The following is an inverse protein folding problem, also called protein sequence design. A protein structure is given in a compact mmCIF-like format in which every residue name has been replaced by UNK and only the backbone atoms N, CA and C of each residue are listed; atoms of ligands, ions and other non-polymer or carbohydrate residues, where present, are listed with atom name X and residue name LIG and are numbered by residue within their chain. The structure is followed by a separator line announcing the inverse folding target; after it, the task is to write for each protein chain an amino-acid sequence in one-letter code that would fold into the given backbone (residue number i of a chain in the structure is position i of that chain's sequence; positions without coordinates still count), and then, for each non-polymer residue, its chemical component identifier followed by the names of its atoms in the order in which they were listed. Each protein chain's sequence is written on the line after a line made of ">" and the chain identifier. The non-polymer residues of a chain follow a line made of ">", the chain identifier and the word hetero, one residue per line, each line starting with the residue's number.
data_IF_432034950756
#
_entry.id   IF_432034950756
#
_cell.length_a   1.000
_cell.length_b   1.000
_cell.length_c   1.000
_cell.angle_alpha   90.00
_cell.angle_beta   90.00
_cell.angle_gamma   90.00
#
_symmetry.space_group_name_H-M   'P 1'
#
loop_
_entity.id
_entity.type
_entity.pdbx_description
1 polymer ?
#
# COMPACT_ATOMS: atom_id res chain seq x y z
N UNK A 1 17.35 0.96 32.66
CA UNK A 1 15.94 0.47 32.57
C UNK A 1 15.15 0.18 33.16
N UNK A 2 14.41 0.13 33.42
CA UNK A 2 13.35 -1.21 34.34
C UNK A 2 13.11 -2.79 33.61
N UNK A 3 12.94 -3.59 34.17
CA UNK A 3 12.42 -4.70 33.23
C UNK A 3 11.28 -4.62 32.85
N UNK A 4 10.06 -3.80 33.25
CA UNK A 4 8.57 -3.15 32.79
C UNK A 4 8.96 -2.15 31.64
N UNK A 5 10.07 -1.81 31.73
CA UNK A 5 9.87 -0.72 30.38
C UNK A 5 11.10 -1.25 29.12
N UNK A 6 11.09 -2.19 29.33
CA UNK A 6 12.26 -3.02 28.62
C UNK A 6 10.65 -4.29 27.71
N UNK A 7 10.42 -4.48 28.42
CA UNK A 7 9.07 -5.54 28.02
C UNK A 7 7.95 -4.23 27.25
N UNK A 8 7.86 -3.25 27.49
CA UNK A 8 7.19 -2.93 26.96
C UNK A 8 7.66 -1.92 25.71
N UNK A 9 8.87 -1.57 25.45
CA UNK A 9 9.61 -1.40 24.23
C UNK A 9 9.49 -2.38 23.54
N UNK A 10 9.93 -3.91 24.03
CA UNK A 10 9.74 -5.13 23.11
C UNK A 10 8.21 -5.28 22.33
N UNK A 11 7.24 -4.94 23.08
CA UNK A 11 5.76 -5.27 22.54
C UNK A 11 5.86 -4.42 21.78
N UNK A 12 6.55 -2.55 21.95
CA UNK A 12 5.78 -1.69 20.57
C UNK A 12 6.80 -1.96 19.01
N UNK A 13 8.04 -2.63 19.61
CA UNK A 13 8.99 -3.02 18.70
C UNK A 13 8.27 -4.32 17.99
N UNK A 14 7.42 -5.31 18.44
CA UNK A 14 6.67 -6.28 18.16
C UNK A 14 5.66 -5.65 17.02
N UNK A 15 4.98 -4.92 17.25
CA UNK A 15 3.99 -4.02 16.43
C UNK A 15 4.43 -2.96 15.79
N UNK A 16 5.41 -2.46 15.81
CA UNK A 16 6.22 -1.79 14.61
C UNK A 16 6.80 -3.11 13.08
N UNK A 17 7.22 -4.23 13.96
CA UNK A 17 7.86 -5.08 13.38
C UNK A 17 6.55 -5.89 12.36
N UNK A 18 5.83 -6.22 13.09
CA UNK A 18 4.73 -6.90 12.73
C UNK A 18 3.79 -6.01 11.68
N UNK A 19 3.40 -4.73 11.99
CA UNK A 19 2.08 -3.52 11.76
C UNK A 19 2.53 -2.59 10.50
N UNK A 20 4.19 -2.54 10.85
CA UNK A 20 4.69 -1.40 9.65
C UNK A 20 3.37 -1.17 8.65
N UNK A 21 3.59 -2.04 7.40
CA UNK A 21 2.91 -1.74 6.30
C UNK A 21 1.31 -1.14 6.74
N UNK A 22 0.33 -1.61 7.68
CA UNK A 22 -0.90 -0.58 7.92
C UNK A 22 -0.27 0.47 8.92
N UNK A 23 0.70 0.62 9.69
CA UNK A 23 1.29 1.81 9.83
C UNK A 23 1.83 2.63 8.49
N UNK A 24 2.43 2.06 7.77
CA UNK A 24 2.77 3.30 6.41
C UNK A 24 2.10 3.47 5.56
N UNK A 25 1.59 2.53 4.79
CA UNK A 25 0.57 2.91 3.80
C UNK A 25 -1.15 3.27 4.61
N UNK A 26 -1.30 2.37 5.71
CA UNK A 26 -2.65 2.37 6.00
C UNK A 26 -3.02 3.56 6.54
N UNK A 27 -1.79 4.59 7.63
CA UNK A 27 -2.21 5.76 7.49
C UNK A 27 -2.18 6.61 6.27
N UNK A 28 -1.82 6.89 5.15
CA UNK A 28 -2.32 7.04 4.36
C UNK A 28 -3.78 6.74 3.42
N UNK A 29 -4.48 5.95 3.79
CA UNK A 29 -5.75 4.90 3.74
C UNK A 29 -5.24 4.10 2.57
N UNK A 30 -4.22 3.27 2.69
CA UNK A 30 -4.08 2.04 1.72
C UNK A 30 -4.46 1.00 2.36
N UNK A 31 -5.34 0.04 1.66
CA UNK A 31 -5.85 -1.03 2.36
C UNK A 31 -5.14 -2.29 2.33
N UNK A 32 -4.06 -2.70 3.43
CA UNK A 32 -3.00 -3.53 2.97
C UNK A 32 -3.36 -4.57 3.20
N UNK A 33 -4.37 -5.84 3.84
CA UNK A 33 -4.15 -6.85 3.98
C UNK A 33 -3.99 -7.63 2.50
N UNK A 34 -3.74 -9.03 2.75
CA UNK A 34 -3.28 -9.60 1.80
C UNK A 34 -4.70 -9.69 0.67
N UNK A 35 -5.59 -9.46 0.88
CA UNK A 35 -6.94 -9.98 0.39
C UNK A 35 -7.25 -8.38 -0.30
N UNK A 36 -6.77 -7.66 -0.04
CA UNK A 36 -6.84 -6.35 -0.78
C UNK A 36 -5.38 -5.56 -1.64
N UNK A 37 -4.50 -5.61 -1.04
CA UNK A 37 -3.30 -5.61 -1.82
C UNK A 37 -3.31 -6.32 -3.21
N UNK A 38 -2.66 -5.54 -4.27
CA UNK A 38 -2.28 -5.87 -5.73
C UNK A 38 -1.67 -6.89 -5.85
N UNK A 39 -0.16 -6.43 -5.34
CA UNK A 39 1.02 -7.63 -5.25
C UNK A 39 1.10 -7.91 -3.51
N UNK A 40 1.27 -8.80 -2.95
CA UNK A 40 1.94 -9.20 -1.32
C UNK A 40 3.24 -9.49 -2.05
N UNK A 41 3.85 -9.00 -1.16
CA UNK A 41 5.46 -9.66 -0.61
C UNK A 41 6.12 -10.38 -2.32
N UNK A 42 5.97 -10.22 -3.64
CA UNK A 42 6.63 -10.69 -4.56
C UNK A 42 7.93 -10.53 -4.42
N UNK A 43 8.48 -11.50 -4.44
CA UNK A 43 10.32 -11.49 -4.86
C UNK A 43 10.67 -10.66 -5.86
N UNK A 44 11.38 -9.06 -6.00
CA UNK A 44 12.31 -8.84 -7.18
C UNK A 44 13.12 -10.27 -7.34
N UNK A 45 13.44 -9.97 -8.70
CA UNK A 45 14.16 -11.22 -9.51
C UNK A 45 15.39 -10.66 -9.63
N UNK A 46 16.38 -11.03 -10.39
CA UNK A 46 17.78 -10.44 -10.13
C UNK A 46 17.45 -9.84 -11.54
N UNK A 47 17.05 -10.23 -12.44
CA UNK A 47 17.21 -9.79 -13.72
C UNK A 47 15.93 -8.66 -14.57
N UNK A 48 15.45 -8.02 -13.19
CA UNK A 48 14.61 -6.73 -12.91
C UNK A 48 15.85 -5.83 -12.83
N UNK A 49 17.13 -6.26 -12.71
CA UNK A 49 18.12 -4.90 -12.85
C UNK A 49 18.82 -4.58 -13.69
N UNK A 50 19.41 -3.15 -13.95
CA UNK A 50 19.77 -3.16 -15.03
C UNK A 50 21.28 -2.74 -14.78
N UNK A 51 22.21 -2.30 -15.71
CA UNK A 51 23.17 -1.71 -15.93
C UNK A 51 23.54 -0.63 -14.81
N UNK A 52 22.74 0.17 -14.20
CA UNK A 52 23.46 0.98 -13.32
C UNK A 52 23.10 0.53 -11.55
N UNK A 53 23.09 -1.07 -11.74
CA UNK A 53 22.50 -2.03 -10.48
C UNK A 53 21.84 -1.10 -9.42
N UNK A 54 20.42 -1.02 -10.06
CA UNK A 54 19.35 -1.18 -9.37
C UNK A 54 18.38 -1.71 -10.17
N UNK A 55 16.96 -1.73 -9.75
CA UNK A 55 15.53 -2.15 -10.92
C UNK A 55 15.45 -1.15 -11.42
N UNK A 56 15.47 -1.20 -12.89
CA UNK A 56 15.09 -0.94 -13.54
C UNK A 56 13.80 -0.07 -13.14
N UNK A 57 14.01 0.99 -14.11
CA UNK A 57 12.42 2.26 -13.95
C UNK A 57 11.50 1.92 -14.31
N UNK A 58 11.34 1.00 -15.79
CA UNK A 58 10.40 0.56 -16.43
C UNK A 58 9.53 -0.97 -15.26
N UNK A 59 10.68 -1.62 -14.85
CA UNK A 59 9.91 -2.18 -13.74
C UNK A 59 8.75 -1.49 -13.12
N UNK A 60 8.62 -0.46 -12.49
CA UNK A 60 7.83 -0.20 -11.47
C UNK A 60 6.09 0.03 -11.92
N UNK A 61 6.34 0.35 -14.09
CA UNK A 61 5.20 0.20 -14.27
C UNK A 61 4.11 -1.21 -14.25
N UNK A 62 5.40 -1.76 -14.51
CA UNK A 62 5.20 -3.19 -14.44
C UNK A 62 4.36 -3.69 -13.46
N UNK A 63 4.92 -3.44 -12.60
CA UNK A 63 4.49 -3.97 -10.85
C UNK A 63 3.02 -2.95 -10.51
N UNK A 64 3.12 -1.55 -10.67
CA UNK A 64 1.88 -1.14 -10.87
C UNK A 64 0.35 -1.42 -11.32
N UNK A 65 0.49 -1.98 -12.59
CA UNK A 65 0.66 -2.64 -13.71
C UNK A 65 -0.45 -4.02 -13.02
N UNK A 66 0.66 -4.75 -12.71
CA UNK A 66 -0.03 -6.07 -12.18
C UNK A 66 -0.65 -5.80 -10.84
N UNK A 67 0.10 -4.87 -10.12
CA UNK A 67 -0.78 -4.58 -8.84
C UNK A 67 -2.29 -4.28 -9.15
N UNK A 68 -2.49 -3.37 -10.23
CA UNK A 68 -3.74 -2.83 -10.49
C UNK A 68 -4.97 -3.93 -11.36
N UNK A 69 -4.29 -4.87 -11.80
CA UNK A 69 -4.58 -6.00 -12.51
C UNK A 69 -5.41 -7.08 -11.03
N UNK A 70 -4.68 -7.56 -10.28
CA UNK A 70 -4.72 -8.40 -9.22
C UNK A 70 -5.53 -7.63 -8.29
N UNK A 71 -5.61 -6.10 -7.75
CA UNK A 71 -6.85 -5.69 -7.64
C UNK A 71 -8.05 -5.43 -7.61
N UNK A 72 -8.23 -5.38 -8.76
CA UNK A 72 -9.96 -5.54 -9.89
C UNK A 72 -10.35 -7.19 -9.59
N UNK A 73 -8.95 -7.95 -9.71
CA UNK A 73 -9.35 -9.57 -9.21
C UNK A 73 -9.57 -9.82 -7.65
N UNK A 74 -9.17 -9.13 -7.55
CA UNK A 74 -9.13 -8.80 -5.47
C UNK A 74 -11.03 -9.12 -5.43
N UNK A 75 -11.45 -7.95 -6.03
CA UNK A 75 -12.83 -8.03 -6.02
C UNK A 75 -13.83 -9.16 -6.64
N UNK A 76 -13.23 -10.03 -7.46
CA UNK A 76 -13.66 -10.92 -8.22
C UNK A 76 -13.69 -12.51 -7.16
N UNK A 77 -12.54 -12.19 -6.12
CA UNK A 77 -12.26 -13.56 -5.50
C UNK A 77 -12.52 -12.88 -4.09
N UNK A 78 -12.75 -12.33 -3.81
CA UNK A 78 -12.82 -11.52 -1.88
C UNK A 78 -13.49 -10.65 -1.80
N UNK A 79 -14.22 -9.83 -2.18
CA UNK A 79 -15.09 -8.86 -1.89
C UNK A 79 -16.50 -8.88 -2.53
N UNK A 80 -16.38 -9.47 -4.13
CA UNK A 80 -17.96 -9.63 -5.41
C UNK A 80 -17.57 -11.18 -5.62
N UNK A 81 -17.50 -12.36 -5.06
CA UNK A 81 -17.43 -13.30 -6.16
C UNK A 81 -18.80 -13.64 -6.98
N UNK A 82 -20.01 -12.84 -5.92
CA UNK A 82 -21.30 -13.17 -7.34
C UNK A 82 -21.05 -12.48 -8.75
N UNK A 83 -20.76 -11.56 -8.36
CA UNK A 83 -20.24 -10.75 -10.29
C UNK A 83 -18.64 -10.99 -10.71
N UNK A 84 -18.42 -12.36 -9.74
CA UNK A 84 -16.80 -12.77 -10.10
C UNK A 84 -16.44 -12.79 -12.26
N UNK A 85 -17.73 -13.07 -13.01
CA UNK A 85 -17.14 -12.75 -14.30
C UNK A 85 -16.93 -11.67 -14.63
N UNK A 86 -18.45 -10.16 -14.53
CA UNK A 86 -17.87 -8.91 -14.79
C UNK A 86 -16.87 -8.20 -14.30
N UNK A 87 -16.06 -8.73 -13.17
CA UNK A 87 -15.07 -8.18 -12.59
C UNK A 87 -13.77 -8.52 -12.93
N UNK A 88 -13.85 -9.88 -13.71
CA UNK A 88 -12.78 -10.08 -14.41
C UNK A 88 -12.70 -9.71 -16.09
N UNK A 89 -13.83 -9.81 -16.79
CA UNK A 89 -13.79 -8.69 -17.66
C UNK A 89 -13.57 -7.65 -17.65
N UNK A 90 -13.31 -6.58 -17.05
CA UNK A 90 -12.59 -5.71 -16.90
C UNK A 90 -11.05 -5.59 -17.10
N UNK A 91 -10.60 -6.34 -17.47
CA UNK A 91 -9.31 -6.93 -17.64
C UNK A 91 -9.21 -7.16 -19.09
N UNK A 92 -10.49 -7.10 -19.65
CA UNK A 92 -10.51 -7.99 -21.10
C UNK A 92 -11.06 -6.72 -21.92
N UNK A 93 -10.73 -7.00 -23.16
CA UNK A 93 -11.96 -6.20 -24.14
C UNK A 93 -12.75 -6.89 -24.87
N UNK A 94 -14.01 -7.78 -23.92
CA UNK A 94 -15.14 -8.16 -24.03
C UNK A 94 -16.03 -7.33 -23.77
N UNK A 95 -16.24 -6.69 -22.92
CA UNK A 95 -17.51 -5.65 -22.56
C UNK A 95 -17.07 -4.26 -21.97
N UNK A 96 -17.26 -3.91 -20.56
CA UNK A 96 -16.80 -2.67 -20.03
C UNK A 96 -15.30 -3.14 -19.50
N UNK A 97 -14.20 -2.11 -19.93
CA UNK A 97 -13.28 -3.08 -19.44
C UNK A 97 -11.88 -1.71 -19.14
N UNK A 98 -11.39 -1.74 -18.68
CA UNK A 98 -10.28 -0.54 -17.98
C UNK A 98 -9.51 -0.07 -18.93
N UNK A 99 -9.07 0.95 -19.61
CA UNK A 99 -7.99 1.82 -19.71
C UNK A 99 -6.76 2.63 -19.49
N UNK A 100 -5.59 2.58 -18.93
CA UNK A 100 -4.77 3.11 -18.36
C UNK A 100 -4.33 4.46 -19.46
N UNK A 101 -5.11 5.63 -19.67
CA UNK A 101 -4.90 6.80 -20.32
C UNK A 101 -3.86 7.66 -19.71
N UNK A 102 -2.94 7.74 -18.73
CA UNK A 102 -1.41 7.92 -17.83
C UNK A 102 -0.77 6.96 -16.95
N UNK A 103 -0.05 7.22 -16.82
CA UNK A 103 0.88 7.17 -15.37
C UNK A 103 2.02 7.68 -15.01
N UNK A 104 2.07 8.60 -13.65
CA UNK A 104 2.92 9.51 -13.46
C UNK A 104 3.91 8.32 -12.11
N UNK A 105 5.29 8.22 -12.52
CA UNK A 105 5.61 7.61 -11.03
C UNK A 105 7.13 8.37 -10.85
N UNK A 106 7.05 8.25 -9.38
CA UNK A 106 8.01 9.14 -8.58
C UNK A 106 8.61 8.14 -7.65
N UNK A 107 10.26 7.75 -8.03
CA UNK A 107 10.66 7.10 -7.51
C UNK A 107 11.47 7.95 -6.22
N UNK A 108 11.46 6.56 -5.33
CA UNK A 108 11.65 7.43 -3.86
C UNK A 108 13.32 6.91 -3.70
N UNK A 109 13.80 5.89 -4.19
CA UNK A 109 15.43 5.10 -3.90
C UNK A 109 15.51 4.39 -4.82
N UNK A 110 16.29 4.08 -4.99
CA UNK A 110 16.84 2.78 -5.80
C UNK A 110 16.96 1.40 -5.36
N UNK A 111 16.23 0.89 -5.51
CA UNK A 111 15.58 -0.49 -4.87
C UNK A 111 16.39 -1.58 -5.70
N UNK A 112 17.27 -2.83 -4.84
CA UNK A 112 17.74 -3.68 -5.42
C UNK A 112 17.25 -4.85 -5.12
N UNK A 113 18.26 -5.73 -5.97
CA UNK A 113 18.32 -7.69 -5.44
C UNK A 113 19.14 -7.69 -3.80
N UNK A 114 18.88 -8.60 -3.81
CA UNK A 114 17.22 -9.49 -3.09
C UNK A 114 16.67 -8.17 -2.43
N UNK A 115 14.99 -8.03 -2.71
CA UNK A 115 14.06 -6.97 -1.84
C UNK A 115 12.86 -8.05 -2.46
N UNK A 116 11.46 -8.06 -1.72
CA UNK A 116 10.26 -7.91 -2.06
C UNK A 116 9.54 -6.51 -2.04
N UNK A 117 8.60 -6.87 -2.50
CA UNK A 117 7.45 -6.02 -2.95
C UNK A 117 6.06 -5.99 -2.71
N UNK A 118 5.41 -5.00 -1.86
CA UNK A 118 3.81 -5.09 -2.10
C UNK A 118 3.59 -3.89 -2.44
N UNK A 119 2.24 -3.71 -3.60
CA UNK A 119 2.03 -2.72 -4.31
C UNK A 119 0.46 -2.35 -3.63
N UNK A 120 0.39 -1.65 -3.28
CA UNK A 120 -1.61 -0.87 -3.13
C UNK A 120 -2.02 0.15 -3.88
N UNK A 121 -2.87 -0.24 -3.98
CA UNK A 121 -3.98 0.80 -4.99
C UNK A 121 -5.20 1.34 -3.78
N UNK A 122 -5.48 2.66 -3.98
CA UNK A 122 -6.86 3.25 -3.25
C UNK A 122 -7.06 4.00 -4.54
N UNK A 123 -8.58 4.66 -4.30
CA UNK A 123 -9.16 5.50 -4.77
C UNK A 123 -9.02 6.90 -4.81
N UNK A 124 -8.39 8.28 -4.81
CA UNK A 124 -8.19 9.08 -4.92
C UNK A 124 -9.39 10.00 -4.65
N UNK A 125 -10.74 9.68 -5.25
CA UNK A 125 -11.75 10.20 -4.71
C UNK A 125 -13.02 9.50 -4.51
N UNK A 126 -13.81 9.75 -3.91
CA UNK A 126 -15.49 8.65 -4.14
C UNK A 126 -15.89 9.13 -5.48
N UNK A 127 -16.26 7.60 -6.18
CA UNK A 127 -16.62 7.84 -7.39
C UNK A 127 -18.17 8.08 -7.11
N UNK A 128 -19.00 8.15 -8.20
CA UNK A 128 -20.31 8.44 -8.25
C UNK A 128 -20.94 7.89 -9.79
N UNK A 129 -22.21 8.27 -9.77
CA UNK A 129 -23.21 7.50 -10.72
C UNK A 129 -22.21 8.38 -12.15
N UNK A 130 -21.74 9.12 -12.26
CA UNK A 130 -20.92 9.61 -13.42
C UNK A 130 -19.54 9.25 -13.77
N UNK A 131 -18.91 9.25 -13.16
CA UNK A 131 -17.40 8.37 -13.06
C UNK A 131 -16.99 7.52 -14.44
N UNK A 132 -16.44 8.00 -15.24
CA UNK A 132 -15.88 7.73 -16.13
C UNK A 132 -14.16 7.47 -16.24
N UNK A 133 -13.54 7.69 -15.45
CA UNK A 133 -12.34 7.70 -14.84
C UNK A 133 -12.21 7.44 -13.41
N UNK A 134 -11.02 6.41 -13.04
CA UNK A 134 -10.90 6.05 -12.08
C UNK A 134 -9.41 6.88 -12.06
N UNK A 135 -9.22 7.91 -10.87
CA UNK A 135 -7.77 7.76 -10.52
C UNK A 135 -7.33 7.17 -9.17
N UNK A 136 -6.14 6.47 -9.21
CA UNK A 136 -5.72 5.52 -8.04
C UNK A 136 -4.30 6.05 -7.65
N UNK A 137 -3.94 5.75 -6.73
CA UNK A 137 -3.30 6.11 -6.12
C UNK A 137 -2.32 4.70 -5.61
N UNK A 138 -1.12 4.91 -6.15
CA UNK A 138 -0.21 3.46 -6.11
C UNK A 138 0.95 3.32 -5.08
N UNK A 139 1.03 2.64 -4.52
CA UNK A 139 2.36 2.70 -3.47
C UNK A 139 2.93 1.40 -3.52
N UNK A 140 4.27 1.59 -4.05
CA UNK A 140 4.89 0.55 -4.10
C UNK A 140 5.99 0.39 -3.24
N UNK A 141 5.77 -0.62 -2.16
CA UNK A 141 7.05 -0.96 -0.56
C UNK A 141 7.80 -1.86 -1.17
N UNK A 142 8.95 -1.39 -0.32
CA UNK A 142 10.07 -1.94 -0.28
C UNK A 142 9.54 -2.72 1.24
N UNK A 143 9.83 -3.84 1.27
CA UNK A 143 9.33 -5.09 2.14
C UNK A 143 11.16 -5.24 2.77
N UNK A 144 12.05 -5.23 2.54
CA UNK A 144 13.46 -4.97 2.72
C UNK A 144 13.66 -3.72 3.45
N UNK A 145 13.18 -2.52 3.26
CA UNK A 145 13.23 -1.36 3.70
C UNK A 145 12.13 -0.54 4.04
N UNK A 146 11.10 -1.22 4.58
CA UNK A 146 9.80 -0.89 5.30
C UNK A 146 9.54 0.68 4.94
N UNK A 147 9.74 0.48 3.19
CA UNK A 147 9.40 2.13 3.09
C UNK A 147 8.57 2.65 1.65
N UNK A 148 8.22 3.09 1.05
CA UNK A 148 8.18 3.51 -0.03
C UNK A 148 9.06 3.42 -1.20
N UNK A 149 8.99 2.54 -1.86
CA UNK A 149 10.10 2.32 -3.20
C UNK A 149 9.78 3.48 -4.51
N UNK A 150 8.37 3.35 -4.57
CA UNK A 150 8.00 4.71 -5.71
C UNK A 150 6.58 4.76 -5.13
N UNK A 151 5.59 5.74 -5.74
CA UNK A 151 4.62 6.22 -5.94
C UNK A 151 3.97 6.41 -7.24
N UNK A 152 3.02 6.08 -7.72
CA UNK A 152 2.17 6.18 -8.87
C UNK A 152 1.30 6.97 -8.96
N UNK A 153 0.21 7.65 -10.04
CA UNK A 153 -0.73 8.27 -9.85
C UNK A 153 -1.18 7.45 -11.19
N UNK A 154 -2.24 6.80 -11.44
CA UNK A 154 -2.65 6.35 -12.61
C UNK A 154 -3.88 6.96 -12.99
N UNK A 155 -4.30 7.11 -13.85
CA UNK A 155 -5.76 7.68 -14.71
C UNK A 155 -5.81 6.59 -15.52
N UNK A 156 -7.16 5.85 -15.02
CA UNK A 156 -7.63 4.90 -15.68
C UNK A 156 -8.90 4.94 -16.55
N UNK A 157 -9.39 4.81 -17.53
CA UNK A 157 -10.94 5.20 -18.16
C UNK A 157 -11.25 3.53 -18.28
N UNK A 158 -12.68 4.20 -17.98
CA UNK A 158 -13.97 3.24 -18.06
C UNK A 158 -14.39 3.07 -19.86
N UNK A 159 -13.75 1.94 -20.05
CA UNK A 159 -14.24 1.90 -21.86
C UNK A 159 -15.12 0.72 -22.00
N UNK A 160 -16.23 1.25 -22.53
CA UNK A 160 -17.38 0.10 -23.24
C UNK A 160 -16.78 -0.47 -24.81
N UNK A 161 -16.06 -1.46 -24.71
CA UNK A 161 -15.25 -1.64 -26.28
C UNK A 161 -16.10 -2.58 -27.37
N UNK A 162 -17.45 -2.42 -26.68
CA UNK A 162 -18.66 -2.74 -27.73
C UNK A 162 -19.42 -1.89 -28.41
N UNK A 163 -19.27 -0.78 -27.65
CA UNK A 163 -20.03 0.41 -28.33
C UNK A 163 -18.69 1.60 -28.92
N UNK A 164 -17.56 1.28 -28.40
CA UNK A 164 -16.27 1.91 -28.72
C UNK A 164 -16.49 3.54 -28.52
N UNK A 165 -16.71 3.30 -27.02
CA UNK A 165 -16.48 4.55 -26.45
C UNK A 165 -16.24 4.74 -24.61
N UNK A 166 -15.89 6.05 -24.03
CA UNK A 166 -16.00 5.58 -22.42
C UNK A 166 -17.41 5.43 -22.18
N UNK A 167 -17.39 4.83 -21.16
CA UNK A 167 -18.85 4.27 -20.17
C UNK A 167 -18.57 4.56 -18.68
N UNK A 168 -19.20 4.41 -18.21
CA UNK A 168 -19.37 3.90 -16.48
C UNK A 168 -19.40 3.27 -16.13
N UNK A 169 -18.95 2.74 -14.82
CA UNK A 169 -19.21 1.51 -14.06
C UNK A 169 -20.96 1.11 -13.73
N UNK A 170 -20.78 -0.77 -13.73
CA UNK A 170 -21.67 -1.23 -13.52
C UNK A 170 -22.46 -0.87 -11.98
N UNK A 171 -23.66 -0.44 -11.51
CA UNK A 171 -24.20 -0.18 -10.53
C UNK A 171 -23.63 -0.74 -9.30
N UNK A 172 -23.36 -2.44 -9.20
CA UNK A 172 -22.83 -3.16 -8.17
C UNK A 172 -21.40 -3.10 -8.30
N UNK A 173 -20.50 -2.49 -9.05
CA UNK A 173 -19.07 -2.09 -9.16
C UNK A 173 -19.07 -0.87 -8.55
N UNK A 174 -19.58 0.17 -8.75
CA UNK A 174 -19.81 1.34 -8.31
C UNK A 174 -20.14 1.46 -6.68
N UNK A 175 -21.02 0.72 -6.53
CA UNK A 175 -21.50 0.19 -4.72
C UNK A 175 -20.35 -0.19 -4.26
N UNK A 176 -19.46 -1.22 -4.56
CA UNK A 176 -18.45 -1.78 -4.22
C UNK A 176 -17.04 -0.73 -4.17
N UNK A 177 -17.26 -0.32 -5.26
CA UNK A 177 -15.96 1.15 -4.78
C UNK A 177 -16.30 2.09 -3.99
N UNK A 178 -17.56 2.62 -3.89
CA UNK A 178 -17.84 3.59 -3.23
C UNK A 178 -17.78 2.87 -1.74
N UNK A 179 -18.16 1.65 -1.49
CA UNK A 179 -17.50 1.24 0.30
C UNK A 179 -15.96 1.00 0.16
N UNK A 180 -15.35 0.97 -0.57
CA UNK A 180 -13.93 0.53 -0.73
C UNK A 180 -13.06 2.02 -0.61
N UNK A 181 -13.72 3.00 -1.01
CA UNK A 181 -13.33 4.39 -0.47
C UNK A 181 -13.72 4.29 0.73
N UNK A 182 -14.74 4.15 1.64
CA UNK A 182 -15.06 4.46 2.94
C UNK A 182 -14.41 3.82 4.06
N UNK A 183 -13.69 2.48 3.75
CA UNK A 183 -12.75 1.84 4.64
C UNK A 183 -11.74 2.55 4.26
N UNK A 184 -11.00 3.07 2.88
CA UNK A 184 -9.78 3.69 2.79
C UNK A 184 -9.87 4.66 3.67
N UNK A 185 -10.82 5.82 3.98
CA UNK A 185 -10.78 6.48 4.98
C UNK A 185 -11.19 6.45 6.54
N UNK A 186 -11.62 5.31 6.52
CA UNK A 186 -11.63 4.65 7.81
C UNK A 186 -9.96 3.86 8.57
N UNK A 187 -9.62 3.06 7.31
CA UNK A 187 -8.58 2.51 7.87
C UNK A 187 -7.53 4.24 7.75
N UNK A 188 -7.30 5.14 7.06
CA UNK A 188 -6.44 6.11 7.76
C UNK A 188 -6.49 6.52 8.60
N UNK A 189 -7.75 6.64 9.17
CA UNK A 189 -8.06 6.97 10.61
C UNK A 189 -7.64 6.52 12.02
N UNK A 190 -7.61 5.14 11.47
CA UNK A 190 -7.40 4.17 12.45
C UNK A 190 -5.93 3.91 12.38
N UNK A 191 -5.27 3.90 11.36
CA UNK A 191 -3.38 3.48 11.61
C UNK A 191 -3.27 5.02 12.23
N UNK A 192 -3.40 6.09 11.82
CA UNK A 192 -3.50 7.29 12.78
C UNK A 192 -3.51 7.31 13.92
N UNK A 193 -4.31 7.37 14.58
CA UNK A 193 -4.81 6.87 15.76
C UNK A 193 -3.97 6.02 16.49
N UNK A 194 -3.75 4.70 15.79
CA UNK A 194 -2.68 3.58 16.66
C UNK A 194 -1.11 4.21 16.37
N UNK A 195 -0.39 5.14 15.43
CA UNK A 195 0.60 5.77 15.43
C UNK A 195 0.34 7.02 16.64
N UNK A 196 -0.39 7.64 17.00
CA UNK A 196 -0.89 8.73 17.94
C UNK A 196 -0.08 7.74 19.34
N UNK A 197 -0.64 6.97 19.52
CA UNK A 197 -0.57 6.20 20.41
C UNK A 197 0.70 5.29 20.81
N UNK A 198 1.41 4.86 19.61
CA UNK A 198 2.73 4.25 19.95
C UNK A 198 3.72 5.29 20.16
N UNK A 199 3.21 6.87 19.30
CA UNK A 199 4.30 8.09 20.00
C UNK A 199 4.21 8.64 20.84
N UNK A 200 2.76 8.06 21.82
CA UNK A 200 2.46 8.63 23.67
C UNK A 200 3.34 7.50 24.23
N UNK A 201 2.97 5.93 24.36
CA UNK A 201 3.92 4.88 24.75
C UNK A 201 5.39 5.49 24.52
N UNK A 202 6.12 5.65 23.38
CA UNK A 202 7.16 6.04 22.82
C UNK A 202 7.72 6.83 24.24
N UNK A 203 6.93 8.15 24.15
CA UNK A 203 7.39 9.31 24.91
C UNK A 203 7.37 9.60 26.22
N UNK A 204 6.13 8.53 26.56
CA UNK A 204 6.51 7.99 27.84
C UNK A 204 7.73 6.96 28.35
N UNK A 205 8.23 6.12 27.25
CA UNK A 205 9.55 5.62 27.51
C UNK A 205 10.41 6.28 27.53
N UNK A 206 10.77 6.92 26.70
CA UNK A 206 11.66 8.09 26.53
C UNK A 206 12.00 9.13 28.11
N UNK A 207 10.86 9.41 28.61
CA UNK A 207 10.99 10.27 29.44
C UNK A 207 11.45 9.64 30.93
N UNK A 208 10.81 8.37 30.92
CA UNK A 208 11.22 7.39 32.48
C UNK A 208 12.34 6.23 31.96
N UNK A 209 13.18 6.87 31.17
CA UNK A 209 14.23 6.64 30.59
C UNK A 209 15.78 7.15 30.98
N UNK A 210 15.38 7.44 29.86
CA UNK A 210 17.18 8.38 29.24
C UNK A 210 17.07 9.82 29.06
N UNK A 211 15.64 10.31 29.24
CA UNK A 211 15.25 11.87 29.10
C UNK A 211 14.82 12.60 30.52
N UNK A 212 15.12 11.47 31.81
CA UNK A 212 15.12 12.18 32.67
C UNK A 212 16.16 12.76 33.32
N UNK A 213 16.17 13.46 34.26
CA UNK A 213 16.71 15.11 34.90
C UNK A 213 18.14 14.41 35.19
N UNK A 214 17.86 13.05 35.80
CA UNK A 214 18.95 12.33 36.46
C UNK A 214 19.66 11.11 35.85
N UNK A 215 19.18 10.95 34.35
CA UNK A 215 19.59 9.61 33.44
C UNK A 215 21.12 9.97 33.44
N UNK A 216 21.75 8.75 33.62
CA UNK A 216 23.32 8.50 33.36
C UNK A 216 23.52 7.66 32.55
N UNK A 217 24.55 8.45 31.16
CA UNK A 217 24.77 7.12 30.40
C UNK A 217 25.65 6.52 30.52
N UNK A 218 25.35 5.10 30.83
CA UNK A 218 26.33 3.43 30.78
C UNK A 218 26.69 3.44 29.52
N UNK A 219 27.68 3.86 29.55
CA UNK A 219 28.93 3.34 28.10
C UNK A 219 29.21 2.44 28.35
N UNK A 220 28.84 1.50 28.92
CA UNK A 220 29.28 -0.27 29.27
C UNK A 220 30.85 -0.52 29.31
N UNK A 221 31.60 -1.05 30.61
CA UNK A 221 32.60 -1.24 30.51
C UNK A 221 33.05 -2.11 29.53
N UNK A 222 34.25 -1.10 29.09
CA UNK A 222 35.30 -1.82 28.02
C UNK A 222 36.23 -2.63 29.18
N UNK A 223 35.77 -3.85 29.11
CA UNK A 223 36.38 -5.34 29.70
C UNK A 223 37.15 -5.19 28.48
N UNK A 224 38.90 -5.40 28.69
CA UNK A 224 39.82 -5.80 28.18
C UNK A 224 40.55 -7.00 28.51
#
# INVERSE_FOLDING_TARGET
>A
MSAKAVDEAGQLLEVLGRDWRALVAGSEGYLTSEKRAGVHRQNIVWGEQDSMGHVNNVMYVRFAESGRCNWVRNYSRHVDPGHKRQWEELLTNRSIGLILKSITVDFKFPMTWPDRISVYHKLRSRPDESTQSLVLDVLIMSEGKQRPAARCLEDVVVYDYKAGKKSTLEPFMLAQLKETFDLQEAAKKENLQKIRLIEDQLRSLETNSWDRLDAKEDFGTRHN
#
